data_IF_580344385568
#
_entry.id   IF_580344385568
#
_cell.length_a   1.000
_cell.length_b   1.000
_cell.length_c   1.000
_cell.angle_alpha   90.00
_cell.angle_beta   90.00
_cell.angle_gamma   90.00
#
_symmetry.space_group_name_H-M   'P 1'
#
loop_
_entity.id
_entity.type
_entity.pdbx_description
1 polymer ?
#
# COMPACT_ATOMS: atom_id res chain seq x y z
N UNK A 1 -20.13 15.96 -14.00
CA UNK A 1 -20.19 15.59 -14.87
C UNK A 1 -20.07 13.88 -13.16
N UNK A 2 -20.89 12.64 -14.46
CA UNK A 2 -21.09 11.54 -12.76
C UNK A 2 -19.33 10.48 -13.31
N UNK A 3 -18.74 10.38 -12.23
CA UNK A 3 -17.66 9.35 -12.23
C UNK A 3 -18.00 7.94 -12.02
N UNK A 4 -17.71 7.03 -12.30
CA UNK A 4 -17.56 5.67 -11.65
C UNK A 4 -16.53 4.69 -11.45
N UNK A 5 -16.31 4.93 -9.94
CA UNK A 5 -15.43 4.18 -9.41
C UNK A 5 -15.61 2.77 -9.37
N UNK A 6 -14.73 1.89 -10.57
CA UNK A 6 -15.01 0.57 -10.36
C UNK A 6 -14.24 -0.41 -9.57
N UNK A 7 -14.30 -1.40 -9.00
CA UNK A 7 -13.01 -2.13 -8.67
C UNK A 7 -11.96 -1.29 -8.01
N UNK A 8 -11.77 -0.39 -7.43
CA UNK A 8 -10.89 0.43 -6.49
C UNK A 8 -10.63 -0.66 -4.91
N UNK A 9 -10.50 -1.77 -5.15
CA UNK A 9 -10.14 -2.65 -3.36
C UNK A 9 -9.33 -2.04 -2.74
N UNK A 10 -9.52 -0.66 -1.97
CA UNK A 10 -8.91 -0.92 -1.02
C UNK A 10 -9.87 0.51 -0.21
N UNK A 11 -9.26 -0.38 1.45
CA UNK A 11 -9.91 0.60 2.19
C UNK A 11 -9.82 2.13 2.22
N UNK A 12 -8.79 2.56 1.68
CA UNK A 12 -7.79 3.80 1.87
C UNK A 12 -8.54 5.04 0.28
N UNK A 13 -8.33 4.25 -0.56
CA UNK A 13 -9.13 5.11 -1.76
C UNK A 13 -10.30 5.19 -2.13
N UNK A 14 -11.07 4.28 -1.93
CA UNK A 14 -12.71 4.36 -2.36
C UNK A 14 -13.55 5.42 -1.67
N UNK A 15 -13.45 5.54 -0.07
CA UNK A 15 -14.06 6.65 0.74
C UNK A 15 -13.37 8.22 0.63
N UNK A 16 -11.62 8.05 0.40
CA UNK A 16 -10.82 9.18 0.04
C UNK A 16 -11.13 9.55 -1.05
N UNK A 17 -11.03 8.64 -2.59
CA UNK A 17 -11.14 9.46 -3.23
C UNK A 17 -12.66 9.60 -4.35
N UNK A 18 -13.68 8.79 -3.55
CA UNK A 18 -14.95 9.56 -3.96
C UNK A 18 -15.76 10.94 -3.59
N UNK A 19 -14.59 10.86 -1.95
CA UNK A 19 -15.07 12.53 -1.10
C UNK A 19 -14.51 13.78 -2.25
N UNK A 20 -13.16 13.17 -2.34
CA UNK A 20 -12.03 14.36 -2.88
C UNK A 20 -12.75 14.43 -4.81
N UNK A 21 -13.53 13.97 -5.55
CA UNK A 21 -13.82 13.86 -6.43
C UNK A 21 -15.22 15.09 -6.81
N UNK A 22 -15.41 14.62 -5.26
CA UNK A 22 -16.98 15.16 -4.74
C UNK A 22 -16.92 16.65 -4.75
N UNK A 23 -15.94 16.71 -3.73
CA UNK A 23 -15.23 18.30 -3.52
C UNK A 23 -14.55 19.11 -4.70
N UNK A 24 -14.28 18.62 -5.89
CA UNK A 24 -14.03 18.81 -7.36
C UNK A 24 -15.22 19.09 -8.37
N UNK A 25 -16.59 18.86 -7.32
CA UNK A 25 -17.21 19.40 -8.60
C UNK A 25 -17.90 17.96 -9.41
N UNK A 26 -17.76 16.96 -9.01
CA UNK A 26 -17.74 15.44 -10.08
C UNK A 26 -18.85 14.78 -8.31
N UNK A 27 -19.92 13.88 -9.12
CA UNK A 27 -20.75 13.32 -8.52
C UNK A 27 -20.32 12.07 -8.98
N UNK A 28 -19.90 11.25 -7.86
CA UNK A 28 -19.17 10.00 -7.54
C UNK A 28 -20.04 8.62 -7.22
N UNK A 29 -20.09 7.76 -8.10
CA UNK A 29 -21.02 6.37 -7.68
C UNK A 29 -19.60 5.50 -7.69
N UNK A 30 -20.38 4.45 -7.53
CA UNK A 30 -19.90 3.01 -6.94
C UNK A 30 -19.52 2.31 -6.10
N UNK A 31 -19.58 1.07 -5.90
CA UNK A 31 -18.94 -0.18 -4.82
C UNK A 31 -19.12 -1.17 -5.37
N UNK A 32 -18.51 -2.05 -5.65
CA UNK A 32 -17.51 -2.77 -7.02
C UNK A 32 -17.32 -4.11 -6.42
N UNK A 33 -17.78 -4.88 -6.09
CA UNK A 33 -17.63 -6.07 -5.63
C UNK A 33 -18.86 -7.28 -5.69
N UNK A 34 -19.74 -6.72 -5.98
CA UNK A 34 -20.91 -7.62 -6.19
C UNK A 34 -21.56 -7.47 -7.60
N UNK A 35 -21.68 -8.91 -8.70
CA UNK A 35 -22.63 -8.68 -9.40
C UNK A 35 -24.05 -8.25 -8.85
N UNK A 36 -24.73 -6.66 -9.46
CA UNK A 36 -24.62 -6.37 -10.52
C UNK A 36 -23.94 -5.36 -10.91
N UNK A 37 -22.61 -5.34 -11.25
CA UNK A 37 -22.03 -4.26 -11.60
C UNK A 37 -22.63 -2.94 -12.97
N UNK A 38 -22.73 -3.88 -14.00
CA UNK A 38 -23.65 -3.55 -15.43
C UNK A 38 -24.71 -2.99 -14.77
N UNK A 39 -25.66 -3.34 -13.90
CA UNK A 39 -26.74 -2.67 -13.78
C UNK A 39 -26.56 -1.46 -12.53
N UNK A 40 -25.84 -1.50 -11.81
CA UNK A 40 -25.32 0.37 -11.06
C UNK A 40 -24.79 0.82 -11.93
N UNK A 41 -24.18 0.27 -12.98
CA UNK A 41 -23.31 1.19 -14.07
C UNK A 41 -24.92 2.64 -14.58
N UNK A 42 -25.23 1.23 -15.05
CA UNK A 42 -26.53 2.11 -16.00
C UNK A 42 -27.69 3.04 -15.14
N UNK A 43 -27.68 2.25 -14.00
CA UNK A 43 -28.58 3.10 -13.16
C UNK A 43 -27.75 4.38 -12.63
N UNK A 44 -26.91 4.75 -12.65
CA UNK A 44 -26.04 5.55 -12.04
C UNK A 44 -26.04 6.23 -13.65
N UNK A 45 -25.95 6.18 -14.62
CA UNK A 45 -25.51 6.69 -16.12
C UNK A 45 -24.22 7.61 -15.64
N UNK A 46 -23.12 6.87 -15.67
CA UNK A 46 -21.94 7.50 -15.55
C UNK A 46 -21.10 8.14 -16.84
N UNK A 47 -20.68 9.13 -16.62
CA UNK A 47 -20.04 10.05 -17.84
C UNK A 47 -18.76 9.36 -18.48
N UNK A 48 -18.46 9.12 -17.05
CA UNK A 48 -16.36 8.09 -17.23
C UNK A 48 -16.39 7.33 -16.22
N UNK A 49 -16.03 6.18 -16.31
CA UNK A 49 -15.54 5.13 -15.58
C UNK A 49 -14.11 5.10 -15.05
N UNK A 50 -13.29 5.26 -13.81
CA UNK A 50 -12.64 4.55 -13.52
C UNK A 50 -12.21 3.54 -13.26
N UNK A 51 -11.29 2.69 -13.42
CA UNK A 51 -11.01 1.39 -13.07
C UNK A 51 -9.77 1.01 -12.58
N UNK A 52 -9.92 0.68 -11.13
CA UNK A 52 -8.47 -0.05 -10.96
C UNK A 52 -8.66 -1.31 -11.12
N UNK A 53 -7.92 -2.49 -11.66
CA UNK A 53 -7.90 -4.02 -11.80
C UNK A 53 -7.43 -4.50 -10.46
N UNK A 54 -7.99 -5.07 -9.83
CA UNK A 54 -8.04 -6.24 -9.00
C UNK A 54 -7.72 -7.52 -9.04
N UNK A 55 -8.05 -8.30 -10.07
CA UNK A 55 -7.78 -9.26 -10.47
C UNK A 55 -8.32 -9.58 -11.49
N UNK A 56 -7.53 -11.20 -12.45
CA UNK A 56 -8.34 -11.13 -13.90
C UNK A 56 -9.25 -11.35 -14.41
N UNK A 57 -10.20 -11.89 -13.20
CA UNK A 57 -11.87 -12.00 -13.49
C UNK A 57 -12.33 -10.75 -14.19
N UNK A 58 -11.67 -9.29 -13.03
CA UNK A 58 -12.26 -8.17 -13.36
C UNK A 58 -12.34 -7.59 -14.62
N UNK A 59 -10.90 -7.70 -15.29
CA UNK A 59 -10.79 -7.50 -16.87
C UNK A 59 -11.79 -8.35 -18.02
N UNK A 60 -12.23 -9.62 -17.55
CA UNK A 60 -12.91 -10.49 -18.56
C UNK A 60 -14.10 -9.65 -18.43
N UNK A 61 -14.61 -9.30 -17.12
CA UNK A 61 -15.89 -8.66 -17.29
C UNK A 61 -16.40 -7.53 -17.76
N UNK A 62 -15.05 -6.45 -17.98
CA UNK A 62 -15.03 -5.25 -19.15
C UNK A 62 -15.05 -5.65 -20.14
N UNK A 63 -14.38 -7.04 -20.71
CA UNK A 63 -14.57 -7.27 -21.90
C UNK A 63 -16.37 -7.43 -22.70
N UNK A 64 -17.10 -7.73 -22.07
CA UNK A 64 -18.26 -7.50 -22.92
C UNK A 64 -18.52 -6.04 -23.19
N UNK A 65 -18.76 -5.90 -24.23
CA UNK A 65 -18.82 -4.94 -25.48
C UNK A 65 -19.62 -3.78 -24.81
N UNK A 66 -20.51 -3.84 -23.85
CA UNK A 66 -21.61 -2.87 -23.70
C UNK A 66 -21.52 -2.46 -22.29
N UNK A 67 -20.50 -2.54 -21.82
CA UNK A 67 -20.08 -1.57 -20.49
C UNK A 67 -19.42 -0.38 -21.14
N UNK A 68 -18.03 -0.76 -22.34
CA UNK A 68 -17.28 -0.19 -22.60
C UNK A 68 -17.84 1.18 -23.83
N UNK A 69 -18.87 1.88 -23.74
CA UNK A 69 -19.79 3.19 -24.49
C UNK A 69 -19.19 4.49 -23.55
N UNK A 70 -18.83 4.16 -22.32
CA UNK A 70 -18.32 5.35 -21.71
C UNK A 70 -16.59 5.64 -21.69
N UNK A 71 -16.39 6.89 -21.76
CA UNK A 71 -15.16 7.18 -21.92
C UNK A 71 -14.40 5.98 -20.62
N UNK A 72 -12.97 5.57 -20.94
CA UNK A 72 -12.69 4.70 -19.30
C UNK A 72 -11.36 5.37 -19.34
N UNK A 73 -11.24 5.22 -17.98
CA UNK A 73 -9.64 5.05 -17.11
C UNK A 73 -9.50 4.31 -16.58
N UNK A 74 -8.20 3.60 -16.96
CA UNK A 74 -7.37 2.19 -16.71
C UNK A 74 -6.64 3.06 -15.69
N UNK A 75 -6.54 3.11 -14.01
CA UNK A 75 -5.94 3.18 -13.52
C UNK A 75 -4.83 1.75 -12.47
N UNK A 76 -3.86 1.70 -12.80
CA UNK A 76 -3.18 0.39 -12.66
C UNK A 76 -2.51 0.54 -11.25
N UNK A 77 -3.21 0.17 -10.26
CA UNK A 77 -3.03 -0.16 -9.25
C UNK A 77 -1.86 -0.80 -8.32
N UNK A 78 -1.87 -2.20 -9.62
CA UNK A 78 -1.41 -3.38 -8.88
C UNK A 78 -0.62 -4.23 -9.74
N UNK A 79 0.56 -3.78 -10.11
CA UNK A 79 1.46 -4.90 -10.71
C UNK A 79 1.98 -5.90 -10.28
N UNK A 80 1.29 -6.20 -8.98
CA UNK A 80 1.90 -6.95 -8.20
C UNK A 80 2.23 -8.53 -8.48
N UNK A 81 1.82 -8.65 -9.69
CA UNK A 81 2.68 -10.10 -10.56
C UNK A 81 3.88 -9.11 -11.82
N UNK A 82 4.33 -8.20 -11.10
CA UNK A 82 5.18 -7.73 -12.16
C UNK A 82 6.77 -7.72 -12.11
N UNK A 83 7.35 -7.77 -10.86
CA UNK A 83 8.33 -7.82 -10.50
C UNK A 83 9.16 -9.24 -10.30
N UNK A 84 8.46 -10.05 -10.97
CA UNK A 84 9.22 -11.48 -11.16
C UNK A 84 10.16 -12.47 -10.08
N UNK A 85 9.50 -11.50 -8.96
CA UNK A 85 9.83 -12.22 -7.57
C UNK A 85 9.81 -13.32 -6.94
N UNK A 86 9.05 -14.57 -7.65
CA UNK A 86 8.42 -15.76 -7.98
C UNK A 86 8.65 -16.16 -9.09
N UNK A 87 9.94 -16.58 -9.32
CA UNK A 87 9.84 -17.93 -10.51
C UNK A 87 8.76 -18.60 -11.16
N UNK A 88 8.69 -19.10 -9.79
CA UNK A 88 7.69 -20.23 -10.18
C UNK A 88 6.18 -20.01 -10.95
N UNK A 89 6.33 -18.25 -10.11
CA UNK A 89 5.09 -17.78 -10.66
C UNK A 89 5.19 -17.46 -11.63
N UNK A 90 6.29 -17.10 -12.27
CA UNK A 90 6.13 -16.33 -13.81
C UNK A 90 5.02 -16.31 -14.99
N UNK A 91 4.67 -17.67 -14.87
CA UNK A 91 3.79 -18.68 -16.10
C UNK A 91 2.44 -17.49 -15.26
N UNK A 92 2.22 -16.67 -14.52
CA UNK A 92 1.11 -16.71 -14.38
C UNK A 92 1.16 -14.77 -14.45
N UNK A 93 1.89 -14.50 -14.40
CA UNK A 93 2.46 -12.83 -14.97
C UNK A 93 2.28 -12.98 -16.33
N UNK A 94 3.04 -13.40 -17.17
CA UNK A 94 2.87 -13.79 -19.00
C UNK A 94 1.86 -13.53 -18.86
N UNK A 95 0.45 -14.28 -18.58
CA UNK A 95 -0.70 -14.35 -18.73
C UNK A 95 -1.96 -13.28 -18.42
N UNK A 96 -1.24 -12.61 -17.03
CA UNK A 96 -2.13 -11.21 -16.78
C UNK A 96 -1.33 -9.93 -17.72
N UNK A 97 -0.04 -9.62 -18.15
CA UNK A 97 0.35 -8.97 -18.79
C UNK A 97 -0.27 -9.07 -20.36
N UNK A 98 -0.69 -10.39 -20.73
CA UNK A 98 -1.34 -10.49 -21.91
C UNK A 98 -2.60 -9.93 -21.79
N UNK A 99 -3.54 -10.30 -20.51
CA UNK A 99 -4.62 -9.99 -20.02
C UNK A 99 -5.45 -7.92 -19.70
N UNK A 100 -3.69 -7.76 -19.38
CA UNK A 100 -3.81 -6.16 -19.30
C UNK A 100 -3.66 -5.70 -20.75
N UNK A 101 -3.05 -6.01 -21.64
CA UNK A 101 -2.95 -5.61 -22.94
C UNK A 101 -3.68 -5.69 -23.70
N UNK A 102 -4.88 -6.74 -23.64
CA UNK A 102 -5.68 -7.11 -24.43
C UNK A 102 -6.83 -6.09 -24.10
N UNK A 103 -6.90 -6.00 -22.47
CA UNK A 103 -7.80 -4.61 -22.60
C UNK A 103 -7.42 -3.07 -22.83
N UNK A 104 -6.16 -2.51 -22.50
CA UNK A 104 -5.67 -1.18 -22.80
C UNK A 104 -6.29 -0.74 -24.04
N UNK A 105 -6.59 -1.38 -25.18
CA UNK A 105 -7.30 -0.58 -26.38
C UNK A 105 -8.57 0.15 -25.90
N UNK A 106 -9.11 -0.96 -25.25
CA UNK A 106 -10.52 -0.35 -24.59
C UNK A 106 -10.68 1.04 -23.50
N UNK A 107 -9.89 1.79 -22.69
CA UNK A 107 -9.66 2.59 -22.24
C UNK A 107 -8.95 3.85 -23.39
N UNK A 108 -9.54 4.81 -22.69
CA UNK A 108 -9.16 6.31 -23.35
C UNK A 108 -8.18 6.89 -22.94
N UNK A 109 -7.22 6.59 -21.58
CA UNK A 109 -6.28 6.92 -20.86
C UNK A 109 -5.87 5.78 -20.21
N UNK A 110 -4.47 5.76 -19.51
CA UNK A 110 -3.79 4.55 -18.69
C UNK A 110 -3.24 5.76 -17.85
N UNK A 111 -3.22 5.04 -16.63
CA UNK A 111 -2.19 5.53 -15.19
C UNK A 111 -2.04 4.66 -14.36
N UNK A 112 -0.87 5.03 -13.72
CA UNK A 112 -0.16 3.96 -12.50
C UNK A 112 0.48 5.24 -11.39
N UNK A 113 0.13 4.32 -10.51
CA UNK A 113 0.30 4.81 -9.32
C UNK A 113 2.38 5.29 -8.60
N UNK A 114 3.20 5.13 -10.03
CA UNK A 114 4.73 5.21 -9.93
C UNK A 114 5.43 5.45 -11.44
N UNK A 115 6.11 6.13 -10.79
CA UNK A 115 7.30 5.78 -12.02
C UNK A 115 7.86 4.71 -12.47
N UNK A 116 8.24 3.61 -11.59
CA UNK A 116 8.91 2.38 -11.53
C UNK A 116 7.82 1.56 -11.86
N UNK A 117 6.33 1.61 -11.98
CA UNK A 117 5.38 0.97 -12.71
C UNK A 117 5.05 1.31 -14.29
N UNK A 118 5.27 2.50 -14.17
CA UNK A 118 5.38 3.48 -15.54
C UNK A 118 6.20 2.92 -16.25
N UNK A 119 8.02 2.93 -16.03
CA UNK A 119 8.84 2.08 -16.48
C UNK A 119 8.67 0.63 -17.20
N UNK A 120 8.18 -0.17 -16.17
CA UNK A 120 8.17 -1.13 -16.14
C UNK A 120 6.75 -1.84 -16.99
N UNK A 121 5.71 -1.07 -17.28
CA UNK A 121 4.41 -1.30 -18.45
C UNK A 121 4.97 -0.51 -19.97
N UNK A 122 5.60 0.44 -19.70
CA UNK A 122 5.44 0.75 -20.95
C UNK A 122 7.19 0.29 -21.66
N UNK A 123 8.19 -0.65 -20.75
CA UNK A 123 9.19 -1.64 -21.34
C UNK A 123 8.35 -2.95 -21.90
N UNK A 124 7.32 -3.33 -21.43
CA UNK A 124 6.53 -4.26 -21.60
C UNK A 124 5.22 -4.64 -22.12
N UNK A 125 4.40 -3.56 -22.55
CA UNK A 125 3.03 -3.22 -23.32
C UNK A 125 3.60 -2.09 -24.12
N UNK A 126 3.85 -2.52 -25.92
CA UNK A 126 4.39 -1.96 -26.63
C UNK A 126 2.63 -0.96 -27.24
N UNK A 127 3.00 0.59 -27.25
CA UNK A 127 2.20 1.27 -28.39
C UNK A 127 1.16 1.80 -27.36
N UNK A 128 1.46 1.76 -26.11
CA UNK A 128 0.65 2.83 -24.68
C UNK A 128 1.73 3.11 -24.10
N UNK A 129 0.82 4.49 -23.46
CA UNK A 129 1.84 5.68 -22.78
C UNK A 129 0.95 5.85 -21.33
N UNK A 130 1.69 5.57 -20.16
CA UNK A 130 0.85 6.13 -18.81
C UNK A 130 1.11 6.90 -18.26
N UNK A 131 0.31 7.74 -17.45
CA UNK A 131 0.52 9.26 -17.03
C UNK A 131 0.42 8.80 -15.26
N UNK A 132 1.52 9.13 -14.19
CA UNK A 132 1.50 8.73 -13.20
C UNK A 132 0.80 10.02 -12.15
N UNK A 133 -0.33 9.34 -11.63
CA UNK A 133 -1.01 9.61 -10.73
C UNK A 133 -0.52 8.65 -9.37
N UNK A 134 -0.15 9.54 -8.37
CA UNK A 134 -0.03 8.87 -7.28
C UNK A 134 -1.49 8.48 -6.37
N UNK A 135 -1.17 7.68 -5.68
CA UNK A 135 -1.94 7.78 -4.04
C UNK A 135 -1.37 8.67 -3.23
N UNK A 136 -2.43 9.21 -2.61
CA UNK A 136 -2.58 10.20 -2.00
C UNK A 136 -3.15 9.76 -0.74
N UNK A 137 -2.51 10.70 0.31
CA UNK A 137 -2.78 10.57 2.42
C UNK A 137 -4.10 11.62 2.57
N UNK A 138 -4.45 11.25 3.29
CA UNK A 138 -5.53 11.98 4.02
C UNK A 138 -4.81 12.95 5.05
N UNK A 139 -3.90 13.74 4.72
CA UNK A 139 -2.70 14.17 5.62
C UNK A 139 -3.59 15.40 7.07
N UNK A 140 -5.06 15.84 6.50
CA UNK A 140 -5.29 16.12 7.74
C UNK A 140 -6.51 15.67 8.36
N UNK A 141 -6.93 14.02 8.42
CA UNK A 141 -7.51 12.84 8.88
C UNK A 141 -5.84 12.80 9.84
N UNK A 142 -4.90 12.19 9.34
CA UNK A 142 -3.69 11.41 10.21
C UNK A 142 -2.97 12.76 11.01
N UNK A 143 -3.53 14.14 11.19
CA UNK A 143 -3.12 15.27 11.95
C UNK A 143 -3.81 15.76 12.82
N UNK A 144 -5.26 15.36 12.60
CA UNK A 144 -6.17 15.19 13.51
C UNK A 144 -6.15 14.06 14.39
N UNK A 145 -5.79 13.13 14.59
CA UNK A 145 -5.87 11.92 15.17
C UNK A 145 -3.92 11.53 15.99
N UNK A 146 -3.25 12.41 15.76
CA UNK A 146 -2.19 12.99 15.97
C UNK A 146 -1.79 13.67 17.20
N UNK A 147 -1.49 12.93 18.18
CA UNK A 147 -1.37 13.56 19.71
C UNK A 147 -0.05 14.88 19.56
N UNK A 148 -0.46 16.15 19.93
CA UNK A 148 0.50 17.20 20.05
C UNK A 148 1.44 16.41 20.60
N UNK A 149 2.92 17.32 20.76
CA UNK A 149 3.82 16.65 21.17
C UNK A 149 4.07 15.46 22.01
N UNK A 150 4.53 14.56 21.49
CA UNK A 150 4.43 13.25 21.83
C UNK A 150 4.98 13.51 23.38
N UNK A 151 4.50 12.82 24.59
CA UNK A 151 4.91 12.51 25.47
C UNK A 151 6.25 11.80 25.53
N UNK A 152 7.28 12.28 26.47
CA UNK A 152 8.59 11.40 26.73
C UNK A 152 7.58 10.24 27.41
N UNK A 153 8.53 9.60 26.06
CA UNK A 153 8.36 7.63 26.56
C UNK A 153 9.25 7.32 27.04
N UNK A 154 9.28 6.66 28.11
CA UNK A 154 10.12 5.89 28.66
C UNK A 154 10.59 4.69 27.43
N UNK A 155 9.84 4.30 26.37
CA UNK A 155 10.29 3.27 25.69
C UNK A 155 9.84 3.58 24.15
N UNK A 156 10.87 3.54 23.33
CA UNK A 156 10.65 3.52 22.10
C UNK A 156 9.80 2.48 21.43
N UNK A 157 8.82 2.61 20.22
CA UNK A 157 7.79 1.45 19.85
C UNK A 157 7.74 1.52 18.02
N UNK A 158 8.85 0.37 17.79
CA UNK A 158 8.49 -0.41 16.50
C UNK A 158 7.51 -0.88 15.82
N UNK A 159 7.07 -0.35 14.95
CA UNK A 159 5.75 -1.19 13.91
C UNK A 159 6.35 -1.79 12.84
N UNK A 160 5.83 -2.82 12.33
CA UNK A 160 5.60 -3.51 11.20
C UNK A 160 4.44 -3.55 11.09
N UNK A 161 4.02 -3.12 9.58
CA UNK A 161 2.26 -3.07 9.18
C UNK A 161 2.47 -3.85 8.01
N UNK A 162 2.26 -5.17 8.03
CA UNK A 162 1.52 -5.53 6.38
C UNK A 162 0.35 -6.46 6.71
N UNK A 163 0.64 -7.07 5.54
CA UNK A 163 -0.42 -8.24 4.97
C UNK A 163 0.70 -9.06 5.37
N UNK A 164 0.29 -10.53 5.79
CA UNK A 164 0.54 -11.52 6.25
C UNK A 164 0.91 -12.35 5.01
N UNK A 165 1.69 -12.00 4.22
CA UNK A 165 2.28 -12.36 2.76
C UNK A 165 3.63 -12.56 2.31
N UNK A 166 3.31 -13.78 1.71
CA UNK A 166 5.02 -13.74 1.17
C UNK A 166 5.67 -12.90 0.78
N UNK A 167 5.29 -12.05 -0.31
CA UNK A 167 5.72 -10.93 -1.07
C UNK A 167 6.25 -9.22 0.09
N UNK A 168 5.95 -9.81 0.92
CA UNK A 168 5.23 -8.59 2.16
C UNK A 168 6.82 -9.24 3.33
N UNK A 169 7.58 -10.27 2.63
CA UNK A 169 8.84 -10.81 4.01
C UNK A 169 8.20 -11.19 5.05
N UNK A 170 7.24 -11.73 5.21
CA UNK A 170 6.65 -12.15 7.13
C UNK A 170 7.52 -12.49 7.65
N UNK A 171 7.97 -13.71 7.05
CA UNK A 171 9.63 -14.18 7.45
C UNK A 171 10.22 -13.62 8.11
N UNK A 172 10.71 -13.29 7.26
CA UNK A 172 12.01 -11.95 7.56
C UNK A 172 11.99 -11.12 8.54
N UNK A 173 10.52 -10.15 8.37
CA UNK A 173 9.81 -9.60 9.73
C UNK A 173 10.31 -9.82 10.95
N UNK A 174 9.84 -11.03 11.07
CA UNK A 174 9.77 -11.54 12.17
C UNK A 174 11.19 -11.96 12.71
N UNK A 175 11.48 -12.78 11.61
CA UNK A 175 13.34 -12.93 12.18
C UNK A 175 13.87 -11.81 12.96
N UNK A 176 13.82 -10.58 12.24
CA UNK A 176 13.83 -9.07 12.41
C UNK A 176 14.11 -8.58 13.72
N UNK A 177 12.60 -9.13 14.05
CA UNK A 177 11.87 -8.55 15.38
C UNK A 177 12.46 -9.49 16.65
N UNK A 178 12.76 -10.62 16.14
CA UNK A 178 12.77 -11.63 16.99
C UNK A 178 14.53 -11.12 17.66
N UNK A 179 15.47 -11.37 16.46
CA UNK A 179 16.64 -10.15 16.72
C UNK A 179 16.43 -9.32 17.84
N UNK A 180 16.13 -8.15 17.43
CA UNK A 180 16.10 -6.76 18.10
C UNK A 180 15.33 -7.40 19.50
N UNK A 181 14.16 -7.32 19.11
CA UNK A 181 13.48 -7.46 20.88
C UNK A 181 14.53 -8.70 21.86
N UNK A 182 15.56 -9.32 21.39
CA UNK A 182 15.96 -10.49 22.03
C UNK A 182 17.08 -8.89 22.45
N UNK A 183 17.43 -8.06 21.96
CA UNK A 183 18.80 -7.26 22.26
C UNK A 183 18.50 -6.00 22.68
N UNK A 184 17.05 -5.36 22.68
CA UNK A 184 16.67 -4.26 23.23
C UNK A 184 14.98 -4.51 24.01
N UNK A 185 15.32 -4.55 24.72
CA UNK A 185 14.53 -4.88 26.03
C UNK A 185 13.03 -4.21 26.30
N UNK A 186 13.98 -2.90 26.29
CA UNK A 186 13.11 -1.74 26.78
C UNK A 186 12.10 -1.36 25.42
N UNK A 187 12.38 -1.69 24.34
CA UNK A 187 11.76 -1.36 23.22
C UNK A 187 10.66 -2.30 22.63
N UNK A 188 9.79 -1.77 22.62
CA UNK A 188 8.24 -2.09 21.75
C UNK A 188 8.50 -2.54 20.48
N UNK A 189 7.71 -3.84 20.26
CA UNK A 189 7.60 -4.01 18.84
C UNK A 189 6.66 -4.85 18.56
N UNK A 190 5.59 -3.77 17.85
CA UNK A 190 4.12 -4.14 17.32
C UNK A 190 4.45 -5.13 15.95
N UNK A 191 3.69 -5.99 15.77
CA UNK A 191 3.21 -6.49 14.65
C UNK A 191 2.42 -6.40 14.42
N UNK A 192 1.81 -5.47 13.22
CA UNK A 192 0.44 -5.86 12.67
C UNK A 192 -0.12 -6.43 11.99
N UNK A 193 -1.33 -7.15 12.35
CA UNK A 193 -2.07 -8.14 11.80
C UNK A 193 -3.43 -7.55 10.89
N UNK A 194 -3.56 -7.59 9.29
CA UNK A 194 -4.63 -7.25 8.86
C UNK A 194 -5.71 -8.32 8.40
N UNK A 195 -5.63 -9.78 8.54
CA UNK A 195 -6.13 -10.77 7.98
C UNK A 195 -6.74 -11.90 9.28
N UNK A 196 -7.84 -12.12 8.94
CA UNK A 196 -8.30 -12.88 10.01
C UNK A 196 -7.24 -14.51 10.11
N UNK A 197 -6.62 -15.36 10.76
CA UNK A 197 -5.72 -16.27 10.61
C UNK A 197 -6.54 -17.34 10.01
N UNK A 198 -7.88 -17.37 9.73
CA UNK A 198 -9.15 -18.29 9.45
C UNK A 198 -9.09 -18.25 8.30
N UNK A 199 -8.63 -17.38 7.37
CA UNK A 199 -8.42 -17.47 5.82
C UNK A 199 -7.37 -18.42 5.42
N UNK A 200 -7.19 -19.29 5.09
CA UNK A 200 -5.45 -20.28 4.44
C UNK A 200 -4.79 -20.12 3.24
N UNK A 201 -5.73 -19.33 2.53
CA UNK A 201 -5.98 -19.21 0.91
C UNK A 201 -3.86 -18.32 0.56
N UNK A 202 -3.72 -17.85 1.53
CA UNK A 202 -2.36 -17.27 1.02
C UNK A 202 -1.43 -17.22 1.66
N UNK A 203 -1.46 -17.55 2.93
CA UNK A 203 -0.21 -18.26 3.57
C UNK A 203 0.44 -20.15 2.93
N UNK A 204 1.38 -20.40 2.32
CA UNK A 204 2.14 -21.58 1.93
C UNK A 204 2.12 -22.32 3.17
N UNK A 205 1.67 -23.41 3.08
CA UNK A 205 2.25 -24.63 4.27
C UNK A 205 3.38 -24.65 5.03
N UNK A 206 4.62 -24.24 4.28
CA UNK A 206 5.42 -24.15 4.72
C UNK A 206 5.92 -23.00 6.10
N UNK A 207 5.13 -21.71 5.65
CA UNK A 207 4.94 -20.53 6.44
C UNK A 207 4.39 -20.96 7.68
N UNK A 208 3.03 -21.60 7.65
CA UNK A 208 2.39 -22.30 8.80
C UNK A 208 3.25 -23.06 9.68
N UNK A 209 3.88 -24.13 9.56
CA UNK A 209 5.07 -24.18 10.05
C UNK A 209 5.91 -23.30 10.88
N UNK A 210 6.18 -23.03 10.12
CA UNK A 210 7.18 -21.42 10.50
C UNK A 210 6.86 -20.67 11.83
N UNK A 211 5.45 -20.09 11.45
CA UNK A 211 4.56 -19.16 12.70
C UNK A 211 4.20 -20.09 13.79
N UNK A 212 3.84 -21.42 13.42
CA UNK A 212 3.64 -22.42 14.76
C UNK A 212 4.74 -22.55 15.74
N UNK A 213 6.01 -22.17 14.92
CA UNK A 213 7.14 -22.44 16.02
C UNK A 213 8.10 -20.67 16.34
N UNK A 214 7.27 -19.99 15.40
CA UNK A 214 8.21 -18.48 15.67
C UNK A 214 7.10 -17.91 16.74
N UNK A 215 5.68 -17.50 16.60
CA UNK A 215 4.91 -17.15 17.37
C UNK A 215 4.99 -17.14 19.06
N UNK A 216 5.70 -18.69 19.47
CA UNK A 216 5.72 -18.41 20.96
C UNK A 216 6.64 -18.40 21.26
N UNK A 217 7.60 -18.48 20.10
CA UNK A 217 9.07 -17.55 20.92
C UNK A 217 9.00 -15.98 20.90
N UNK A 218 8.16 -15.61 19.62
CA UNK A 218 8.37 -13.85 20.04
C UNK A 218 7.23 -13.29 21.30
N UNK A 219 6.20 -13.81 21.65
CA UNK A 219 5.61 -13.73 23.02
C UNK A 219 6.39 -14.00 23.84
N UNK A 220 7.10 -14.76 23.91
CA UNK A 220 7.84 -15.22 25.26
C UNK A 220 9.07 -14.24 25.86
N UNK A 221 9.29 -13.36 24.93
CA UNK A 221 10.20 -11.65 24.74
C UNK A 221 9.42 -11.18 25.60
N UNK A 222 8.44 -10.77 26.03
CA UNK A 222 7.21 -9.89 26.46
C UNK A 222 7.57 -8.37 25.84
N UNK A 223 8.23 -7.78 24.70
CA UNK A 223 8.04 -6.80 24.66
C UNK A 223 7.57 -7.20 22.73
N UNK A 224 7.06 -8.05 22.43
CA UNK A 224 6.56 -8.08 20.75
C UNK A 224 5.37 -8.28 21.81
N UNK A 225 4.76 -7.39 20.43
CA UNK A 225 3.16 -7.32 20.69
C UNK A 225 2.31 -7.49 19.46
N UNK A 226 1.11 -8.48 19.13
CA UNK A 226 0.65 -8.64 17.80
C UNK A 226 -0.64 -8.56 18.24
N UNK A 227 -0.86 -7.17 16.95
CA UNK A 227 -2.21 -6.16 17.02
C UNK A 227 -3.15 -6.92 16.48
N UNK A 228 -4.28 -6.52 17.14
CA UNK A 228 -5.78 -6.95 16.28
C UNK A 228 -6.12 -6.13 14.90
N UNK A 229 -6.68 -6.58 14.16
CA UNK A 229 -7.57 -5.76 13.34
C UNK A 229 -8.05 -4.82 13.60
N UNK A 230 -7.83 -3.81 12.94
CA UNK A 230 -8.53 -2.67 13.47
C UNK A 230 -9.56 -2.58 12.70
N UNK A 231 -10.43 -2.03 13.38
CA UNK A 231 -12.17 -1.95 13.31
C UNK A 231 -12.38 -0.84 12.57
N UNK A 232 -11.70 0.38 12.54
CA UNK A 232 -11.74 1.38 12.69
C UNK A 232 -10.73 2.25 11.95
N UNK A 233 -10.46 3.32 10.71
CA UNK A 233 -9.32 3.60 10.33
C UNK A 233 -8.48 4.59 11.57
N UNK A 234 -9.27 5.38 11.99
CA UNK A 234 -9.46 6.56 13.33
C UNK A 234 -8.12 5.47 13.98
N UNK A 235 -8.62 4.60 14.46
CA UNK A 235 -7.62 3.68 15.34
C UNK A 235 -6.25 3.23 15.30
N UNK A 236 -6.18 2.91 13.89
CA UNK A 236 -4.92 2.99 13.10
C UNK A 236 -3.76 4.32 13.18
N UNK A 237 -4.55 5.34 12.90
CA UNK A 237 -4.13 6.60 12.32
C UNK A 237 -3.78 6.89 14.30
N UNK A 238 -4.12 6.61 15.23
CA UNK A 238 -4.02 6.74 16.48
C UNK A 238 -2.90 6.06 17.08
N UNK A 239 -3.19 4.75 16.51
CA UNK A 239 -1.58 3.87 16.59
C UNK A 239 -0.45 4.60 16.00
N UNK A 240 -0.48 4.98 14.74
CA UNK A 240 0.46 5.57 14.30
C UNK A 240 1.44 6.80 14.83
N UNK A 241 0.52 7.67 15.45
CA UNK A 241 1.15 8.83 16.47
C UNK A 241 1.27 8.24 18.13
N UNK A 242 2.00 7.15 17.92
CA UNK A 242 2.76 6.04 19.22
C UNK A 242 3.96 5.61 18.77
N UNK A 243 4.01 5.61 17.09
CA UNK A 243 5.23 4.62 16.35
C UNK A 243 6.25 5.72 16.21
N UNK A 244 7.68 5.22 16.97
CA UNK A 244 8.65 5.96 16.72
C UNK A 244 9.52 5.32 15.67
N UNK A 245 9.37 4.27 14.89
CA UNK A 245 10.25 3.37 14.23
C UNK A 245 9.12 2.52 13.44
N UNK A 246 9.16 2.56 11.65
CA UNK A 246 8.47 1.85 11.00
C UNK A 246 9.33 1.14 10.17
N UNK A 247 9.30 -0.08 9.80
CA UNK A 247 9.87 -1.04 8.63
C UNK A 247 8.68 -1.45 7.88
N UNK A 248 9.43 -1.97 6.65
CA UNK A 248 9.14 -2.72 6.28
C UNK A 248 10.57 -3.73 5.14
N UNK A 249 10.06 -5.20 5.27
CA UNK A 249 11.34 -5.62 4.15
C UNK A 249 10.61 -6.17 3.73
N UNK A 250 9.22 -5.93 2.35
CA UNK A 250 8.93 -6.43 1.36
C UNK A 250 9.86 -6.73 0.33
N UNK A 251 9.84 -7.98 -0.85
CA UNK A 251 10.06 -8.17 -1.45
C UNK A 251 9.67 -7.34 -2.67
N UNK A 252 7.95 -6.62 -2.47
CA UNK A 252 7.34 -6.34 -3.65
C UNK A 252 6.47 -5.72 -3.12
N UNK A 253 6.50 -3.78 -3.51
CA UNK A 253 5.52 -3.13 -3.42
C UNK A 253 5.67 -1.98 -3.98
N UNK A 254 4.27 -1.44 -4.54
CA UNK A 254 4.06 -0.33 -5.69
C UNK A 254 3.63 0.95 -5.23
N UNK A 255 3.50 1.21 -4.04
CA UNK A 255 3.71 2.20 -3.48
C UNK A 255 4.03 2.34 -1.95
N UNK A 256 3.60 1.38 -1.03
CA UNK A 256 3.89 1.85 0.51
C UNK A 256 2.88 2.90 0.88
N UNK A 257 1.66 2.54 1.16
CA UNK A 257 0.92 3.34 1.46
C UNK A 257 0.91 3.83 3.10
N UNK A 258 1.17 2.04 3.36
CA UNK A 258 1.35 1.85 5.36
C UNK A 258 2.47 2.75 5.99
N UNK A 259 4.02 2.51 4.65
CA UNK A 259 5.16 3.02 5.38
C UNK A 259 5.12 4.94 5.46
N UNK A 260 4.27 5.20 4.41
CA UNK A 260 4.00 6.87 4.12
C UNK A 260 3.09 7.22 5.32
N UNK A 261 2.27 6.87 5.66
CA UNK A 261 0.85 7.23 6.62
C UNK A 261 2.16 7.19 8.06
N UNK A 262 2.41 5.91 8.59
CA UNK A 262 3.46 5.88 9.39
C UNK A 262 4.76 6.76 9.35
N UNK A 263 5.51 7.64 8.46
CA UNK A 263 6.23 8.63 7.92
C UNK A 263 5.11 10.22 8.07
N UNK A 264 4.23 10.28 7.62
CA UNK A 264 3.88 11.38 8.35
C UNK A 264 3.32 11.40 9.46
N UNK A 265 2.68 11.10 9.73
CA UNK A 265 2.52 10.45 11.49
C UNK A 265 3.80 11.53 12.59
N UNK A 266 4.73 10.58 12.08
CA UNK A 266 6.14 10.88 12.26
C UNK A 266 7.24 9.71 13.18
N UNK A 267 7.19 8.51 12.08
CA UNK A 267 7.70 7.54 12.55
C UNK A 267 9.22 7.81 11.55
N UNK A 268 10.04 7.42 12.40
CA UNK A 268 11.57 7.04 11.24
C UNK A 268 11.53 5.99 10.88
N UNK A 269 10.99 6.10 8.94
CA UNK A 269 11.09 4.75 8.30
C UNK A 269 12.36 4.18 7.99
N UNK A 270 12.64 2.68 7.68
CA UNK A 270 13.35 2.05 7.00
C UNK A 270 12.70 0.91 6.06
N UNK A 271 13.24 1.13 4.96
CA UNK A 271 12.23 0.02 3.39
C UNK A 271 13.38 -0.25 2.89
N UNK A 272 13.10 -1.41 1.95
CA UNK A 272 13.82 -1.97 1.30
C UNK A 272 13.89 -1.58 0.05
N UNK A 273 15.66 -1.41 -0.57
CA UNK A 273 15.89 -0.79 -2.35
C UNK A 273 15.12 -1.44 -3.04
N UNK A 274 13.91 -1.55 -3.03
CA UNK A 274 13.62 -2.34 -4.22
C UNK A 274 12.35 -2.02 -4.88
N UNK A 275 11.91 -2.58 -5.90
CA UNK A 275 10.95 -1.63 -6.67
C UNK A 275 10.33 0.10 -6.34
N UNK A 276 8.94 0.14 -6.10
CA UNK A 276 8.69 1.89 -6.18
C UNK A 276 9.39 2.20 -4.63
N UNK A 277 10.23 1.36 -3.85
CA UNK A 277 10.30 2.35 -2.38
C UNK A 277 11.01 3.40 -2.57
N UNK A 278 12.59 3.69 -3.28
CA UNK A 278 13.38 4.23 -3.34
C UNK A 278 12.89 5.34 -4.14
N UNK A 279 11.90 5.32 -5.00
CA UNK A 279 10.93 6.80 -5.43
C UNK A 279 10.08 7.05 -4.44
N UNK A 280 9.23 6.50 -3.81
CA UNK A 280 8.35 6.97 -3.32
C UNK A 280 8.65 7.20 -1.52
N UNK A 281 9.58 6.37 -1.07
CA UNK A 281 10.09 6.68 0.54
C UNK A 281 11.65 7.14 0.56
N UNK A 282 11.40 8.28 -0.80
CA UNK A 282 13.38 9.18 -0.60
C UNK A 282 13.93 9.47 0.40
N UNK A 283 12.78 10.13 1.84
CA UNK A 283 13.02 10.46 2.82
C UNK A 283 13.23 9.33 3.96
N UNK A 284 13.19 8.13 3.96
CA UNK A 284 13.12 7.20 4.20
C UNK A 284 14.62 6.32 4.31
N UNK A 285 15.24 5.76 5.96
CA UNK A 285 16.35 4.78 5.46
C UNK A 285 16.27 3.65 4.06
N UNK A 286 16.73 4.07 2.97
CA UNK A 286 16.38 3.28 1.98
C UNK A 286 17.79 2.18 2.02
N UNK A 287 17.52 0.94 2.15
CA UNK A 287 18.92 0.11 2.57
C UNK A 287 18.40 -1.12 1.62
N UNK A 288 19.26 -2.34 1.48
CA UNK A 288 19.32 -3.45 0.97
C UNK A 288 18.59 -4.51 2.18
N UNK A 289 18.10 -5.60 1.58
CA UNK A 289 17.59 -6.66 2.84
C UNK A 289 18.21 -6.93 3.73
N UNK A 290 19.46 -7.01 3.73
CA UNK A 290 20.80 -7.13 4.56
C UNK A 290 20.74 -6.46 5.72
N UNK A 291 20.42 -5.38 5.19
CA UNK A 291 21.15 -3.94 5.90
C UNK A 291 19.70 -3.28 7.27
N UNK A 292 18.46 -3.85 6.34
CA UNK A 292 16.76 -3.69 6.99
C UNK A 292 17.41 -3.60 8.82
N UNK A 293 17.85 -5.21 9.30
CA UNK A 293 17.99 -5.04 11.16
C UNK A 293 19.34 -4.29 11.32
N UNK A 294 20.45 -4.04 10.68
CA UNK A 294 21.30 -2.49 11.36
C UNK A 294 20.88 -1.68 11.02
N UNK A 295 20.15 -1.27 10.32
CA UNK A 295 19.33 0.34 9.99
C UNK A 295 18.48 0.14 11.20
N UNK A 296 17.21 -0.57 11.23
CA UNK A 296 16.95 -0.33 12.78
C UNK A 296 17.47 -0.68 14.34
N UNK A 297 18.52 -0.81 14.36
CA UNK A 297 19.40 -1.00 15.28
C UNK A 297 19.94 0.16 15.33
N UNK A 298 20.56 0.93 14.40
CA UNK A 298 20.82 2.36 14.54
C UNK A 298 19.64 3.24 14.80
N UNK A 299 18.41 3.06 14.46
CA UNK A 299 17.77 4.03 14.74
C UNK A 299 17.28 4.21 16.15
N UNK A 300 17.46 2.67 17.01
CA UNK A 300 17.01 2.25 18.48
C UNK A 300 17.77 3.28 18.97
N UNK A 301 19.48 3.34 18.55
CA UNK A 301 20.52 3.86 19.78
C UNK A 301 20.69 5.24 19.14
N UNK A 302 20.29 5.40 18.09
CA UNK A 302 20.58 6.85 17.71
C UNK A 302 19.89 7.90 17.74
N UNK A 303 19.78 8.24 18.68
CA UNK A 303 18.11 9.20 18.98
C UNK A 303 18.02 10.51 18.15
N UNK A 304 19.44 11.06 17.85
CA UNK A 304 19.23 12.24 16.71
C UNK A 304 19.07 12.30 15.14
N UNK A 305 19.87 11.06 15.01
CA UNK A 305 19.96 9.95 13.64
C UNK A 305 18.30 9.57 13.43
N UNK A 306 17.81 9.00 14.16
CA UNK A 306 16.53 8.85 14.50
C UNK A 306 15.40 9.79 13.99
N UNK A 307 15.66 11.14 14.62
CA UNK A 307 15.13 12.42 14.73
C UNK A 307 15.20 12.74 13.38
N UNK A 308 16.69 13.04 12.58
CA UNK A 308 16.44 13.66 11.37
C UNK A 308 15.64 12.65 10.42
N UNK A 309 16.23 11.14 10.09
CA UNK A 309 15.40 10.45 9.42
C UNK A 309 13.24 10.50 9.46
N UNK A 310 13.22 10.67 11.04
CA UNK A 310 11.95 10.89 11.17
C UNK A 310 11.28 12.32 10.31
N UNK A 311 12.19 13.08 10.66
CA UNK A 311 12.19 14.52 9.60
C UNK A 311 11.72 14.61 8.62
N UNK A 312 12.53 13.82 7.67
CA UNK A 312 12.79 13.50 6.47
C UNK A 312 11.75 12.83 5.57
N UNK A 313 11.47 11.71 6.26
CA UNK A 313 9.75 10.80 6.22
C UNK A 313 8.95 11.84 6.03
N UNK A 314 8.76 12.34 7.12
CA UNK A 314 7.35 13.31 7.36
C UNK A 314 7.53 14.30 6.00
N UNK A 315 8.44 15.04 5.73
CA UNK A 315 9.02 15.94 4.74
C UNK A 315 8.47 15.20 3.48
N UNK A 316 8.96 13.81 3.11
CA UNK A 316 8.58 13.27 2.06
C UNK A 316 7.63 12.85 1.75
N UNK A 317 6.80 12.56 3.01
CA UNK A 317 4.99 11.78 2.86
C UNK A 317 4.19 13.16 2.48
N UNK A 318 4.35 14.34 2.97
CA UNK A 318 3.41 15.45 2.79
C UNK A 318 3.83 16.05 1.20
N UNK A 319 3.94 15.17 0.43
CA UNK A 319 4.13 15.64 -0.86
C UNK A 319 3.06 14.68 -1.70
N UNK A 320 2.67 14.13 -1.04
CA UNK A 320 1.22 12.88 -1.14
C UNK A 320 0.04 13.25 -0.49
N UNK A 321 -0.35 14.44 -0.92
CA UNK A 321 -1.56 14.82 -0.32
C UNK A 321 -3.08 14.26 -1.59
N UNK A 322 -3.72 13.57 -0.84
CA UNK A 322 -4.96 13.41 -1.30
C UNK A 322 -5.36 13.88 -2.47
N UNK A 323 -5.32 15.67 -2.67
CA UNK A 323 -6.04 16.47 -2.90
C UNK A 323 -5.18 16.11 -4.30
N UNK A 324 -3.82 16.16 -4.63
CA UNK A 324 -2.70 16.52 -5.66
C UNK A 324 -3.63 15.19 -6.46
N UNK A 325 -3.80 13.91 -6.28
CA UNK A 325 -4.25 13.04 -6.60
C UNK A 325 -5.45 12.92 -7.05
N UNK A 326 -6.30 13.78 -6.77
CA UNK A 326 -7.71 14.06 -7.12
C UNK A 326 -7.54 15.04 -8.46
N UNK A 327 -6.97 16.25 -8.32
CA UNK A 327 -6.40 17.37 -9.32
C UNK A 327 -5.72 16.35 -10.60
N UNK A 328 -4.50 15.49 -10.45
CA UNK A 328 -4.05 14.89 -11.61
C UNK A 328 -5.43 14.06 -12.13
N UNK A 329 -6.24 13.07 -11.15
CA UNK A 329 -7.13 12.14 -12.04
C UNK A 329 -8.24 13.10 -12.20
N UNK A 330 -8.43 14.18 -12.26
CA UNK A 330 -9.71 15.28 -12.73
C UNK A 330 -9.00 15.73 -14.04
N UNK A 331 -7.72 15.77 -13.92
CA UNK A 331 -7.42 16.05 -15.27
C UNK A 331 -7.06 14.80 -16.51
N UNK A 332 -7.42 14.04 -15.77
CA UNK A 332 -7.03 12.32 -16.70
C UNK A 332 -8.43 12.30 -17.09
N UNK A 333 -9.33 12.50 -16.35
CA UNK A 333 -10.65 12.08 -16.86
C UNK A 333 -11.41 13.47 -17.67
N UNK A 334 -11.07 14.91 -17.35
CA UNK A 334 -11.83 15.58 -18.52
C UNK A 334 -10.74 15.55 -19.39
#
# INVERSE_FOLDING_TARGET
MRVYLANVASWTFPNQGSEMLCQKGFEVGGNWLDPPFRRQLEDFSADVVVYAPHRRVDAVVLHKKDVLRVPTLLWALYPDYLTGWDREKNVHMDGFLESVADIMPYFRRHAVNSFFTKRLLEERIEGFQFEVCFLGLDLEAIDRYRRGERPERSSLTVLWQHRWRTDKNLRGALDIIETLAAKHRDVAFLVGRNEDWDEPFWVPPSLKDYFARALPRLARLGNVHFLSRFTAQVEYWRLLSEVDIAFSCSYHETFGIAMLEAAYAGAACVVPNTVAYPEIHSGALVVNHSEIAPGLSRLVQETQFRAEVAYQCRQNAGKYHVNSTAEKLAGLIA
#
